data_IF_046062438647
#
_entry.id   IF_046062438647
#
_cell.length_a   1.000
_cell.length_b   1.000
_cell.length_c   1.000
_cell.angle_alpha   90.00
_cell.angle_beta   90.00
_cell.angle_gamma   90.00
#
_symmetry.space_group_name_H-M   'P 1'
#
loop_
_entity.id
_entity.type
_entity.pdbx_description
1 polymer ?
#
# COMPACT_ATOMS: atom_id res chain seq x y z
N UNK A 1 -15.71 -11.64 0.35
CA UNK A 1 -15.29 -10.45 0.40
C UNK A 1 -14.25 -9.89 -0.31
N UNK A 2 -13.93 -11.46 -1.13
CA UNK A 2 -12.78 -11.73 -1.56
C UNK A 2 -12.45 -11.12 -3.22
N UNK A 3 -13.08 -10.86 -3.85
CA UNK A 3 -13.34 -10.95 -5.12
C UNK A 3 -12.86 -9.32 -5.47
N UNK A 4 -12.93 -8.42 -4.71
CA UNK A 4 -12.86 -7.23 -4.74
C UNK A 4 -11.04 -6.99 -4.15
N UNK A 5 -10.69 -7.84 -3.62
CA UNK A 5 -9.23 -7.74 -3.08
C UNK A 5 -8.43 -8.02 -4.74
N UNK A 6 -9.02 -9.22 -4.96
CA UNK A 6 -7.77 -9.87 -6.00
C UNK A 6 -7.84 -9.31 -6.96
N UNK A 7 -8.93 -8.31 -7.97
CA UNK A 7 -8.81 -7.95 -8.63
C UNK A 7 -8.59 -5.99 -8.45
N UNK A 8 -8.10 -5.63 -6.94
CA UNK A 8 -7.33 -4.37 -6.56
C UNK A 8 -6.02 -5.13 -6.79
N UNK A 9 -5.39 -5.97 -6.08
CA UNK A 9 -3.90 -6.51 -6.64
C UNK A 9 -4.18 -6.96 -8.43
N UNK A 10 -4.65 -7.53 -8.60
CA UNK A 10 -4.41 -7.41 -10.37
C UNK A 10 -4.12 -6.39 -10.50
N UNK A 11 -4.63 -5.37 -10.94
CA UNK A 11 -4.22 -3.80 -10.83
C UNK A 11 -3.33 -3.36 -10.08
N UNK A 12 -2.64 -3.39 -9.50
CA UNK A 12 -1.49 -3.03 -8.83
C UNK A 12 -0.29 -4.12 -9.20
N UNK A 13 -0.56 -5.19 -9.27
CA UNK A 13 0.43 -6.14 -9.71
C UNK A 13 0.64 -6.51 -10.97
N UNK A 14 -0.10 -6.27 -12.04
CA UNK A 14 -0.26 -6.74 -13.59
C UNK A 14 0.52 -5.45 -14.08
N UNK A 15 0.82 -4.48 -13.80
CA UNK A 15 1.26 -3.07 -14.55
C UNK A 15 2.47 -2.88 -14.75
N UNK A 16 3.25 -2.38 -15.79
CA UNK A 16 4.30 -1.79 -15.94
C UNK A 16 4.68 -0.86 -15.20
N UNK A 17 5.79 -0.56 -15.18
CA UNK A 17 6.62 0.17 -14.41
C UNK A 17 8.35 -0.06 -13.72
N UNK A 18 8.84 0.79 -13.44
CA UNK A 18 10.74 0.47 -12.29
C UNK A 18 10.07 -0.08 -11.27
N UNK A 19 10.59 -0.98 -10.94
CA UNK A 19 10.31 -1.21 -9.08
C UNK A 19 11.41 -0.77 -8.63
N UNK A 20 11.03 0.13 -7.46
CA UNK A 20 12.40 0.60 -7.02
C UNK A 20 12.40 0.23 -5.65
N UNK A 21 11.10 -0.68 -4.88
CA UNK A 21 11.35 -1.41 -3.56
C UNK A 21 10.45 -2.59 -4.43
N UNK A 22 10.98 -3.85 -4.55
CA UNK A 22 9.65 -5.14 -5.21
C UNK A 22 9.24 -5.61 -4.06
N UNK A 23 7.86 -5.55 -4.40
CA UNK A 23 6.99 -6.39 -3.75
C UNK A 23 5.99 -6.95 -5.17
N UNK A 24 5.56 -8.40 -5.49
CA UNK A 24 4.67 -8.53 -6.41
C UNK A 24 3.83 -9.12 -6.04
N UNK A 25 3.35 -9.69 -6.82
CA UNK A 25 1.72 -10.78 -6.79
C UNK A 25 1.41 -11.90 -5.62
N UNK A 26 3.11 -12.45 -6.04
CA UNK A 26 3.38 -13.91 -4.82
C UNK A 26 3.65 -13.33 -3.69
N UNK A 27 3.85 -12.00 -3.21
CA UNK A 27 4.11 -11.55 -1.98
C UNK A 27 2.59 -10.58 -1.05
N UNK A 28 1.83 -10.38 -2.41
CA UNK A 28 0.67 -10.24 -1.87
C UNK A 28 -0.51 -11.32 -1.36
N UNK A 29 0.05 -12.50 -2.42
CA UNK A 29 -0.71 -13.90 -2.34
C UNK A 29 -0.30 -14.50 -0.79
N UNK A 30 1.02 -14.30 -0.61
CA UNK A 30 1.27 -15.14 0.93
C UNK A 30 0.96 -14.14 1.76
N UNK A 31 0.98 -12.65 2.25
CA UNK A 31 0.21 -11.76 2.74
C UNK A 31 -1.17 -12.37 3.16
N UNK A 32 -2.08 -12.35 2.53
CA UNK A 32 -3.48 -12.83 2.12
C UNK A 32 -3.42 -14.60 2.32
N UNK A 33 -2.63 -15.11 2.49
CA UNK A 33 -2.62 -16.26 3.04
C UNK A 33 -2.75 -16.96 4.20
N UNK A 34 -1.58 -16.12 4.83
CA UNK A 34 -1.11 -16.05 6.37
C UNK A 34 -1.73 -15.12 7.42
N UNK A 35 -2.66 -13.76 6.75
CA UNK A 35 -2.99 -13.06 7.39
C UNK A 35 -5.01 -12.89 7.33
N UNK A 36 -5.10 -12.99 8.20
CA UNK A 36 -7.06 -12.47 8.17
C UNK A 36 -6.74 -10.85 7.41
N UNK A 37 -7.55 -10.43 6.58
CA UNK A 37 -7.46 -9.27 6.20
C UNK A 37 -8.85 -8.56 6.78
N UNK A 38 -8.46 -7.55 7.96
CA UNK A 38 -9.23 -6.73 8.40
C UNK A 38 -9.44 -5.56 7.96
N UNK A 39 -8.75 -4.92 6.93
CA UNK A 39 -8.98 -3.75 6.37
C UNK A 39 -8.29 -4.05 5.45
N UNK A 40 -8.49 -3.08 4.14
CA UNK A 40 -8.43 -3.32 2.84
C UNK A 40 -8.53 -1.43 2.27
N UNK A 41 -7.28 -0.85 1.76
CA UNK A 41 -7.79 0.76 1.09
C UNK A 41 -7.35 0.54 -0.21
N UNK A 42 -7.97 1.02 -1.28
CA UNK A 42 -7.44 1.51 -2.27
C UNK A 42 -7.64 2.88 -2.44
N UNK A 43 -6.51 3.39 -2.44
CA UNK A 43 -6.28 5.26 -2.50
C UNK A 43 -5.86 5.36 -3.92
N UNK A 44 -6.53 6.53 -4.88
CA UNK A 44 -6.52 6.73 -5.78
C UNK A 44 -6.35 8.54 -6.44
N UNK A 45 -5.44 8.76 -6.46
CA UNK A 45 -5.43 10.59 -6.50
C UNK A 45 -5.14 10.64 -8.31
N UNK A 46 -6.19 11.32 -9.02
CA UNK A 46 -6.27 11.22 -10.01
C UNK A 46 -5.03 12.24 -10.84
N UNK A 47 -5.15 13.23 -9.81
CA UNK A 47 -4.01 14.10 -9.94
C UNK A 47 -3.46 14.92 -8.89
N UNK A 48 -1.91 14.31 -8.95
CA UNK A 48 -1.41 15.35 -7.96
C UNK A 48 -0.07 14.78 -7.49
N UNK A 49 0.47 14.75 -6.56
CA UNK A 49 1.82 14.29 -6.25
C UNK A 49 1.52 13.11 -5.05
N UNK A 50 3.00 12.35 -4.44
CA UNK A 50 3.04 11.21 -3.58
C UNK A 50 2.60 12.11 -2.43
N UNK A 51 2.96 13.12 -1.91
CA UNK A 51 2.09 13.91 -0.96
C UNK A 51 1.18 13.77 -0.77
N UNK A 52 0.12 13.95 -1.75
CA UNK A 52 -1.15 14.48 -1.91
C UNK A 52 -1.72 13.07 -1.15
N UNK A 53 -1.67 11.58 -1.02
CA UNK A 53 -1.97 10.53 -0.25
C UNK A 53 -2.12 10.44 0.89
N UNK A 54 -1.00 11.30 1.92
CA UNK A 54 -0.49 11.24 3.10
C UNK A 54 -2.04 11.49 3.93
N UNK A 55 -2.73 12.01 3.91
CA UNK A 55 -4.02 12.35 4.66
C UNK A 55 -4.71 11.53 4.50
N UNK A 56 -5.06 10.59 3.79
CA UNK A 56 -6.07 9.31 2.67
C UNK A 56 -5.24 8.04 3.84
N UNK A 57 -4.18 8.11 3.50
CA UNK A 57 -3.11 7.00 4.09
C UNK A 57 -3.38 7.11 5.80
N UNK A 58 -3.02 8.48 6.25
CA UNK A 58 -3.00 8.60 8.09
C UNK A 58 -4.54 7.66 8.18
N UNK A 59 -5.51 7.98 7.59
CA UNK A 59 -7.23 7.75 7.78
C UNK A 59 -7.39 6.63 7.47
N UNK A 60 -6.64 5.69 6.74
CA UNK A 60 -6.45 4.38 6.54
C UNK A 60 -6.13 3.50 7.77
N UNK A 61 -5.23 3.98 8.37
CA UNK A 61 -4.55 3.27 9.79
C UNK A 61 -5.07 3.94 10.91
N UNK A 62 -6.11 4.94 11.19
CA UNK A 62 -6.38 5.33 12.42
C UNK A 62 -7.89 4.47 12.81
N UNK A 63 -7.48 4.14 13.57
CA UNK A 63 -8.49 2.50 14.18
C UNK A 63 -8.44 1.41 13.90
N UNK A 64 -6.84 1.02 13.27
CA UNK A 64 -6.69 -0.53 13.06
C UNK A 64 -6.04 -0.91 14.50
N UNK A 65 -6.67 -1.31 15.59
CA UNK A 65 -6.23 -1.53 16.74
C UNK A 65 -5.41 -2.76 17.23
N UNK A 66 -6.08 -3.51 16.22
CA UNK A 66 -5.43 -4.82 16.20
C UNK A 66 -4.98 -5.05 15.14
N UNK A 67 -3.95 -4.34 14.34
CA UNK A 67 -3.84 -4.98 13.07
C UNK A 67 -2.09 -5.36 13.68
N UNK A 68 -1.38 -6.42 12.76
CA UNK A 68 -0.31 -7.00 13.61
C UNK A 68 0.67 -6.88 12.18
N UNK A 69 0.59 -6.61 11.20
CA UNK A 69 1.06 -6.54 9.80
C UNK A 69 0.22 -5.73 8.60
N UNK A 70 0.98 -4.74 7.98
CA UNK A 70 0.38 -3.67 6.79
C UNK A 70 1.56 -4.20 5.48
N UNK A 71 0.44 -4.67 4.57
CA UNK A 71 1.13 -4.60 3.16
C UNK A 71 0.64 -2.89 2.59
N UNK A 72 1.68 -2.81 1.73
CA UNK A 72 1.30 -1.58 1.08
C UNK A 72 2.12 -1.63 -0.20
N UNK A 73 1.18 -1.58 -1.52
CA UNK A 73 2.09 -1.02 -2.87
C UNK A 73 1.54 -0.14 -2.74
N UNK A 74 2.42 0.86 -3.54
CA UNK A 74 2.55 1.93 -4.22
C UNK A 74 3.15 2.09 -5.86
N UNK A 75 1.92 3.14 -6.59
CA UNK A 75 2.25 3.24 -7.84
C UNK A 75 2.44 4.48 -8.31
N UNK A 76 3.39 4.81 -8.89
CA UNK A 76 3.48 6.15 -9.64
C UNK A 76 3.84 6.26 -11.07
N UNK A 77 2.79 7.07 -11.80
CA UNK A 77 2.30 7.49 -13.02
C UNK A 77 3.74 8.09 -13.72
N UNK A 78 4.18 7.50 -14.63
CA UNK A 78 4.92 8.08 -15.81
C UNK A 78 5.53 9.68 -15.67
N UNK A 79 6.30 10.23 -15.73
CA UNK A 79 6.40 11.78 -15.47
C UNK A 79 5.95 12.72 -13.90
N UNK A 80 5.47 11.97 -13.12
CA UNK A 80 5.31 12.12 -11.48
C UNK A 80 6.83 11.96 -10.82
N UNK A 81 6.75 13.69 -10.60
CA UNK A 81 8.28 13.41 -9.85
C UNK A 81 8.17 12.71 -8.66
N UNK A 82 9.08 11.88 -7.94
CA UNK A 82 9.11 11.51 -6.70
C UNK A 82 10.63 11.56 -6.60
N UNK A 83 10.75 11.99 -4.92
CA UNK A 83 12.27 12.10 -4.66
C UNK A 83 11.86 10.70 -3.40
N UNK A 84 13.27 10.98 -2.80
CA UNK A 84 13.56 9.65 -1.55
C UNK A 84 13.12 10.13 -0.61
N UNK A 85 13.24 11.43 -0.12
CA UNK A 85 12.67 11.96 1.16
C UNK A 85 10.81 11.76 1.24
N UNK A 86 10.11 12.35 -0.25
CA UNK A 86 8.81 11.96 -0.12
C UNK A 86 7.90 10.61 0.54
N UNK A 87 9.32 9.33 -0.80
CA UNK A 87 8.82 7.73 -0.23
C UNK A 87 9.40 7.96 1.23
N UNK A 88 10.28 8.07 1.78
CA UNK A 88 10.78 8.15 2.90
C UNK A 88 9.45 8.53 3.99
N UNK A 89 9.02 9.94 3.89
CA UNK A 89 8.28 10.48 4.57
C UNK A 89 6.90 9.48 4.16
N UNK A 90 6.25 9.24 3.84
CA UNK A 90 5.12 8.33 3.32
C UNK A 90 5.13 7.15 3.98
N UNK A 91 6.80 6.21 4.10
CA UNK A 91 6.81 5.11 4.76
C UNK A 91 6.54 5.58 6.61
N UNK A 92 7.28 6.46 6.64
CA UNK A 92 7.65 6.94 8.30
C UNK A 92 5.79 7.43 8.76
N UNK A 93 5.09 8.18 7.84
CA UNK A 93 3.50 8.35 8.21
C UNK A 93 2.60 6.71 8.00
N UNK A 94 3.06 5.68 7.30
CA UNK A 94 2.25 4.88 7.59
C UNK A 94 2.87 3.68 8.82
N UNK A 95 4.23 3.77 9.01
CA UNK A 95 4.75 3.31 10.36
C UNK A 95 3.91 3.65 11.49
N UNK A 96 3.91 5.15 11.41
CA UNK A 96 3.86 6.13 12.70
C UNK A 96 1.87 5.63 13.24
N UNK A 97 1.25 5.56 12.02
CA UNK A 97 -0.50 5.58 11.85
C UNK A 97 -0.40 3.87 12.48
N UNK A 98 0.42 2.67 12.73
CA UNK A 98 0.18 1.94 13.54
C UNK A 98 0.41 2.17 15.04
N UNK A 99 -0.64 1.59 15.79
CA UNK A 99 -0.90 1.80 16.83
C UNK A 99 -0.40 1.14 17.96
N UNK A 100 0.15 -0.11 17.71
CA UNK A 100 1.01 -1.72 17.90
C UNK A 100 2.45 -1.03 17.40
N UNK A 101 3.03 -0.93 18.75
CA UNK A 101 4.63 -0.43 18.44
C UNK A 101 5.22 -1.64 18.26
N UNK A 102 4.88 -2.77 17.75
CA UNK A 102 5.12 -4.11 16.80
C UNK A 102 4.49 -4.34 15.37
N UNK A 103 4.09 -3.47 14.97
CA UNK A 103 3.00 -3.82 13.64
C UNK A 103 3.99 -3.59 12.41
N UNK A 104 4.50 -4.78 11.91
CA UNK A 104 5.52 -4.88 10.62
C UNK A 104 4.86 -4.60 9.32
N UNK A 105 5.80 -3.89 8.63
CA UNK A 105 5.38 -3.12 7.34
C UNK A 105 5.66 -3.80 6.38
N UNK A 106 5.54 -4.43 5.16
CA UNK A 106 5.60 -4.75 4.17
C UNK A 106 5.33 -3.68 3.03
N UNK A 107 6.27 -3.42 2.05
CA UNK A 107 5.72 -2.43 1.22
C UNK A 107 6.45 -2.28 -0.04
N UNK A 108 6.35 -1.76 -0.66
CA UNK A 108 6.83 -1.21 -2.47
C UNK A 108 6.08 -0.28 -2.71
N UNK A 109 7.22 -0.11 -3.82
CA UNK A 109 7.16 1.05 -4.98
C UNK A 109 7.62 0.86 -6.36
N UNK A 110 6.33 1.14 -7.14
CA UNK A 110 6.77 1.11 -8.71
C UNK A 110 6.51 2.61 -8.96
N UNK A 111 7.67 2.87 -10.04
CA UNK A 111 7.97 4.60 -10.58
C UNK A 111 7.08 4.16 -11.87
N UNK A 112 6.89 5.17 -12.76
CA UNK A 112 7.19 5.50 -14.12
C UNK A 112 5.84 3.72 -14.45
N UNK A 113 4.86 3.87 -13.66
CA UNK A 113 3.51 3.18 -13.59
C UNK A 113 3.05 3.36 -14.76
N UNK A 114 2.44 3.02 -16.32
CA UNK A 114 1.56 2.69 -17.33
C UNK A 114 0.17 2.77 -16.19
N UNK A 115 -0.71 4.32 -16.33
CA UNK A 115 -1.73 4.06 -15.54
C UNK A 115 -2.79 5.80 -15.87
N UNK A 116 -3.59 5.48 -16.06
CA UNK A 116 -4.53 6.97 -15.93
C UNK A 116 -3.96 8.03 -14.88
N UNK A 117 -4.42 7.53 -13.52
CA UNK A 117 -4.34 8.46 -12.24
C UNK A 117 -2.71 8.44 -11.59
N UNK A 118 -2.13 9.65 -11.43
CA UNK A 118 -0.88 9.90 -11.01
C UNK A 118 -0.71 8.83 -10.23
N UNK A 119 -1.03 9.11 -8.39
CA UNK A 119 -0.90 7.76 -7.34
C UNK A 119 -1.62 6.62 -7.60
N UNK A 120 -1.44 5.75 -7.43
CA UNK A 120 -1.94 4.36 -6.56
C UNK A 120 -1.61 4.05 -5.52
N UNK A 121 -2.37 3.53 -4.20
CA UNK A 121 -2.01 2.83 -3.10
C UNK A 121 -3.06 2.13 -2.97
N UNK A 122 -2.44 0.76 -2.54
CA UNK A 122 -2.90 -0.55 -1.72
C UNK A 122 -2.24 -0.44 -0.24
N UNK A 123 -3.29 -0.42 0.70
CA UNK A 123 -3.07 -0.83 1.79
C UNK A 123 -3.86 -2.32 2.23
N UNK A 124 -3.29 -3.10 2.93
CA UNK A 124 -4.08 -4.03 3.73
C UNK A 124 -3.31 -4.24 5.30
N UNK A 125 -4.48 -4.10 5.80
CA UNK A 125 -4.18 -4.64 7.45
C UNK A 125 -4.67 -6.17 7.72
N UNK A 126 -3.64 -6.70 8.06
CA UNK A 126 -3.35 -7.91 8.26
C UNK A 126 -3.55 -8.32 10.02
N UNK A 127 -3.99 -9.58 10.52
CA UNK A 127 -3.83 -9.91 11.76
C UNK A 127 -3.43 -11.35 11.58
N UNK A 128 -2.60 -11.32 12.45
CA UNK A 128 -2.38 -12.82 12.84
C UNK A 128 -3.66 -13.73 13.21
N UNK A 129 -4.12 -14.76 12.29
CA UNK A 129 -4.98 -16.14 12.99
C UNK A 129 -4.36 -16.15 14.28
N UNK A 130 -5.58 -16.06 15.74
CA UNK A 130 -5.40 -16.32 16.96
C UNK A 130 -5.12 -18.14 16.80
N UNK A 131 -4.09 -18.91 17.18
CA UNK A 131 -4.23 -20.02 17.57
C UNK A 131 -5.02 -20.20 18.45
#
# INVERSE_FOLDING_TARGET
MDFNLNQMAAAHFDGEGEKFVSIDLDDYRKFVSKRQIVRSSNIVVKKGDLQSVIPSVRKSYAGNIHASEFFVSIRLKEGVPCNYEEVLNLLQTIQSGSSSDDASIQWGLTINALMEEDVRVLILAGEREEE
#
